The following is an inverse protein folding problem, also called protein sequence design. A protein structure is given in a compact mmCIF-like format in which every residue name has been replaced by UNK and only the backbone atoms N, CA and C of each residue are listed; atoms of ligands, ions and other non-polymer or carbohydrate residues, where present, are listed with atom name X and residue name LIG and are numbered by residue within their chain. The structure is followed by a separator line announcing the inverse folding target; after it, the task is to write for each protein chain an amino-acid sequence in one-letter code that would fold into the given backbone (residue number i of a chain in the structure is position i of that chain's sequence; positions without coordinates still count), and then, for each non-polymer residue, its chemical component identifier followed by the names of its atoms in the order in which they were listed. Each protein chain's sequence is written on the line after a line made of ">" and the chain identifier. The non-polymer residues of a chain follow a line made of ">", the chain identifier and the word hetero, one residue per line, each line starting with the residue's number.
data_IF_464555266782
#
_entry.id   IF_464555266782
#
_cell.length_a   1.000
_cell.length_b   1.000
_cell.length_c   1.000
_cell.angle_alpha   90.00
_cell.angle_beta   90.00
_cell.angle_gamma   90.00
#
_symmetry.space_group_name_H-M   'P 1'
#
loop_
_entity.id
_entity.type
_entity.pdbx_description
1 polymer ?
#
# COMPACT_ATOMS: atom_id res chain seq x y z
N UNK A 1 -16.24 5.91 -60.65
CA UNK A 1 -17.21 6.01 -59.77
C UNK A 1 -16.51 6.73 -58.70
N UNK A 2 -17.95 8.16 -58.35
CA UNK A 2 -17.62 8.52 -57.70
C UNK A 2 -18.14 8.39 -56.09
N UNK A 3 -17.25 9.00 -55.60
CA UNK A 3 -17.20 8.42 -54.06
C UNK A 3 -18.35 8.40 -53.38
N UNK A 4 -19.47 9.79 -53.53
CA UNK A 4 -20.34 10.06 -53.27
C UNK A 4 -21.66 8.85 -53.31
N UNK A 5 -21.26 8.41 -54.34
CA UNK A 5 -22.68 7.28 -55.18
C UNK A 5 -22.36 6.15 -54.52
N UNK A 6 -20.81 5.66 -54.02
CA UNK A 6 -20.63 4.38 -53.00
C UNK A 6 -21.18 4.49 -51.79
N UNK A 7 -21.48 5.78 -51.48
CA UNK A 7 -21.37 6.23 -49.75
C UNK A 7 -22.91 6.09 -50.01
N UNK A 8 -23.67 6.72 -51.04
CA UNK A 8 -25.38 6.22 -50.83
C UNK A 8 -25.84 4.93 -51.03
N UNK A 9 -24.68 4.08 -51.73
CA UNK A 9 -25.40 2.52 -52.29
C UNK A 9 -24.76 2.35 -50.63
N UNK A 10 -24.48 2.17 -49.83
CA UNK A 10 -23.60 1.51 -48.53
C UNK A 10 -24.77 1.95 -47.79
N UNK A 11 -25.23 3.10 -47.50
CA UNK A 11 -26.12 3.66 -46.79
C UNK A 11 -27.79 2.71 -47.10
N UNK A 12 -27.86 2.84 -48.14
CA UNK A 12 -29.28 2.39 -48.92
C UNK A 12 -29.26 0.72 -48.84
N UNK A 13 -28.24 0.13 -48.72
CA UNK A 13 -27.75 -1.02 -48.02
C UNK A 13 -27.79 -1.64 -46.75
N UNK A 14 -27.28 -0.74 -46.13
CA UNK A 14 -27.42 -0.48 -44.40
C UNK A 14 -29.06 -0.46 -44.23
N UNK A 15 -29.86 0.64 -44.49
CA UNK A 15 -31.08 0.45 -44.41
C UNK A 15 -32.02 -0.39 -44.95
N UNK A 16 -31.91 -1.48 -46.06
CA UNK A 16 -32.71 -2.13 -46.34
C UNK A 16 -32.97 -3.59 -45.57
N UNK A 17 -31.77 -3.46 -45.16
CA UNK A 17 -31.39 -4.60 -43.94
C UNK A 17 -31.59 -4.23 -42.53
N UNK A 18 -31.93 -3.22 -42.07
CA UNK A 18 -31.78 -2.63 -40.64
C UNK A 18 -31.67 -3.49 -39.84
N UNK A 19 -32.30 -4.48 -39.09
CA UNK A 19 -32.06 -5.46 -38.30
C UNK A 19 -30.95 -6.54 -38.28
N UNK A 20 -30.60 -6.91 -39.74
CA UNK A 20 -28.85 -7.75 -39.47
C UNK A 20 -27.66 -6.58 -39.45
N UNK A 21 -27.98 -5.33 -39.71
CA UNK A 21 -27.03 -4.12 -39.27
C UNK A 21 -27.15 -3.79 -38.10
N UNK A 22 -28.14 -3.41 -37.35
CA UNK A 22 -27.76 -3.63 -35.87
C UNK A 22 -27.67 -4.50 -35.36
N UNK A 23 -28.14 -5.58 -35.34
CA UNK A 23 -27.48 -7.21 -34.44
C UNK A 23 -25.86 -6.79 -35.01
N UNK A 24 -25.41 -6.82 -36.12
CA UNK A 24 -23.75 -7.12 -36.43
C UNK A 24 -23.19 -5.95 -35.56
N UNK A 25 -23.58 -4.85 -35.81
CA UNK A 25 -23.45 -3.68 -34.85
C UNK A 25 -23.07 -3.40 -33.45
N UNK A 26 -24.11 -4.14 -32.88
CA UNK A 26 -24.46 -4.52 -31.62
C UNK A 26 -22.84 -5.53 -31.02
N UNK A 27 -23.43 -6.59 -31.27
CA UNK A 27 -22.15 -7.88 -31.27
C UNK A 27 -20.96 -6.86 -31.56
N UNK A 28 -20.71 -6.58 -32.48
CA UNK A 28 -19.03 -5.77 -32.60
C UNK A 28 -18.85 -4.61 -31.21
N UNK A 29 -19.75 -3.60 -31.09
CA UNK A 29 -19.66 -2.75 -30.26
C UNK A 29 -19.47 -3.57 -28.65
N UNK A 30 -20.36 -4.71 -28.18
CA UNK A 30 -20.36 -5.20 -27.26
C UNK A 30 -19.48 -6.03 -27.05
N UNK A 31 -18.26 -6.61 -28.11
CA UNK A 31 -16.77 -7.34 -28.01
C UNK A 31 -16.08 -6.56 -27.88
N UNK A 32 -15.75 -5.39 -28.69
CA UNK A 32 -15.23 -4.40 -28.36
C UNK A 32 -15.02 -3.21 -27.00
N UNK A 33 -16.14 -3.16 -26.27
CA UNK A 33 -16.19 -2.99 -24.75
C UNK A 33 -16.22 -3.97 -23.77
N UNK A 34 -16.03 -5.12 -24.39
CA UNK A 34 -15.91 -6.15 -23.23
C UNK A 34 -14.57 -6.14 -22.96
N UNK A 35 -13.65 -6.36 -24.26
CA UNK A 35 -12.12 -6.07 -24.24
C UNK A 35 -11.47 -4.84 -23.41
N UNK A 36 -11.74 -3.80 -23.57
CA UNK A 36 -11.60 -2.43 -23.37
C UNK A 36 -12.03 -2.75 -21.80
N UNK A 37 -13.00 -2.85 -21.25
CA UNK A 37 -13.42 -2.96 -20.21
C UNK A 37 -12.52 -3.99 -19.34
N UNK A 38 -11.86 -5.04 -19.97
CA UNK A 38 -11.41 -6.75 -19.00
C UNK A 38 -10.01 -5.28 -18.98
N UNK A 39 -9.13 -5.25 -19.87
CA UNK A 39 -8.25 -4.04 -19.91
C UNK A 39 -8.19 -3.00 -19.30
N UNK A 40 -8.85 -2.29 -18.45
CA UNK A 40 -9.30 -1.46 -17.61
C UNK A 40 -8.97 -2.30 -16.51
N UNK A 41 -10.00 -3.07 -16.36
CA UNK A 41 -10.05 -3.53 -14.85
C UNK A 41 -8.92 -3.98 -14.23
N UNK A 42 -7.99 -4.77 -15.22
CA UNK A 42 -6.57 -5.61 -15.26
C UNK A 42 -5.33 -4.41 -15.13
N UNK A 43 -5.68 -2.80 -15.47
CA UNK A 43 -4.40 -2.04 -14.92
C UNK A 43 -5.10 -1.50 -14.01
N UNK A 44 -6.03 -1.41 -13.82
CA UNK A 44 -6.11 -0.69 -12.66
C UNK A 44 -6.17 -1.26 -11.03
N UNK A 45 -6.50 -2.74 -11.23
CA UNK A 45 -5.92 -3.55 -10.39
C UNK A 45 -4.30 -3.89 -10.29
N UNK A 46 -3.72 -3.91 -11.34
CA UNK A 46 -2.46 -3.58 -10.94
C UNK A 46 -1.92 -2.59 -10.08
N UNK A 47 -2.58 -1.16 -10.38
CA UNK A 47 -2.06 0.15 -10.39
C UNK A 47 -1.86 -0.11 -8.61
N UNK A 48 -3.30 -0.61 -8.11
CA UNK A 48 -3.39 -0.70 -7.44
C UNK A 48 -3.00 -1.72 -6.20
N UNK A 49 -2.37 -2.57 -6.88
CA UNK A 49 -1.26 -3.99 -5.74
C UNK A 49 0.21 -3.23 -6.22
N UNK A 50 0.30 -2.04 -7.24
CA UNK A 50 1.12 -1.53 -7.05
C UNK A 50 1.50 -0.43 -6.13
N UNK A 51 0.83 0.59 -6.09
CA UNK A 51 0.82 1.40 -5.35
C UNK A 51 0.62 1.09 -3.38
N UNK A 52 -0.10 0.16 -3.60
CA UNK A 52 -0.03 -0.63 -1.85
C UNK A 52 1.85 -1.03 -1.86
N UNK A 53 1.92 -1.84 -2.66
CA UNK A 53 3.56 -2.06 -2.47
C UNK A 53 4.63 -0.94 -1.96
N UNK A 54 4.23 -0.18 -3.06
CA UNK A 54 5.36 1.42 -3.08
C UNK A 54 5.18 1.59 -1.61
N UNK A 55 4.00 1.48 -1.24
CA UNK A 55 3.53 2.79 0.27
C UNK A 55 4.48 1.69 1.26
N UNK A 56 4.71 0.31 1.02
CA UNK A 56 5.32 -0.15 2.27
C UNK A 56 7.16 0.00 2.12
N UNK A 57 7.61 0.26 1.28
CA UNK A 57 9.13 0.65 0.91
C UNK A 57 9.58 -0.39 0.16
N UNK A 58 10.35 -0.06 -1.27
CA UNK A 58 10.31 -1.00 -2.46
C UNK A 58 12.13 -1.34 -1.71
N UNK A 59 12.80 -1.16 -1.02
CA UNK A 59 14.07 -1.69 -0.68
C UNK A 59 14.17 -1.82 0.92
N UNK A 60 12.89 -2.16 1.79
CA UNK A 60 13.04 -2.97 2.54
C UNK A 60 13.52 -4.34 3.45
N UNK A 61 14.04 -4.48 3.47
CA UNK A 61 14.66 -5.99 3.99
C UNK A 61 14.27 -5.98 5.70
N UNK A 62 13.22 -7.36 6.21
CA UNK A 62 13.05 -7.49 7.45
C UNK A 62 13.91 -8.94 7.76
N UNK A 63 14.11 -8.54 8.93
CA UNK A 63 15.07 -9.50 9.81
C UNK A 63 14.40 -9.87 11.22
N UNK A 64 14.12 -11.49 11.08
CA UNK A 64 13.16 -11.50 11.88
C UNK A 64 14.11 -13.00 13.17
N UNK A 65 13.53 -12.60 14.08
CA UNK A 65 14.19 -14.27 14.76
C UNK A 65 14.06 -15.73 13.79
N UNK A 66 15.20 -16.58 14.41
CA UNK A 66 15.24 -17.59 13.70
C UNK A 66 13.59 -18.40 13.84
N UNK A 67 13.30 -19.46 13.19
CA UNK A 67 12.00 -20.38 13.43
C UNK A 67 12.46 -21.16 13.71
N UNK A 68 12.08 -21.63 15.26
CA UNK A 68 11.99 -22.98 16.05
C UNK A 68 12.13 -24.54 15.37
N UNK A 69 11.95 -24.41 13.99
CA UNK A 69 11.72 -25.55 13.46
C UNK A 69 12.68 -26.71 12.72
N UNK A 70 14.26 -25.63 13.33
CA UNK A 70 15.55 -26.31 12.93
C UNK A 70 16.00 -26.80 14.39
N UNK A 71 15.68 -28.02 14.54
CA UNK A 71 16.05 -28.81 16.24
C UNK A 71 17.75 -28.61 16.20
N UNK A 72 18.43 -27.95 15.39
CA UNK A 72 19.88 -27.74 15.61
C UNK A 72 20.08 -25.97 16.35
N UNK A 73 19.32 -24.93 15.96
CA UNK A 73 19.56 -23.70 16.35
C UNK A 73 18.75 -23.45 18.03
N UNK A 74 18.97 -22.90 18.93
CA UNK A 74 18.60 -22.17 19.73
C UNK A 74 18.41 -20.60 19.48
N UNK A 75 16.72 -20.38 19.54
CA UNK A 75 16.62 -18.92 18.92
C UNK A 75 16.23 -18.68 19.86
N UNK A 76 17.14 -17.26 19.68
CA UNK A 76 17.36 -16.16 20.53
C UNK A 76 16.65 -14.67 19.98
N UNK A 77 15.89 -13.98 20.64
CA UNK A 77 15.30 -12.67 19.79
C UNK A 77 16.49 -12.00 19.59
N UNK A 78 16.14 -11.20 19.33
CA UNK A 78 16.94 -10.21 18.22
C UNK A 78 16.75 -9.18 19.25
N UNK A 79 18.23 -8.29 19.53
CA UNK A 79 18.42 -7.30 20.54
C UNK A 79 19.18 -6.01 19.65
N UNK A 80 19.08 -4.73 20.50
CA UNK A 80 19.46 -3.50 20.04
C UNK A 80 21.19 -3.57 19.70
N UNK A 81 21.80 -5.01 19.97
CA UNK A 81 22.95 -4.65 19.74
C UNK A 81 23.21 -5.27 18.10
N UNK A 82 22.29 -5.90 18.13
CA UNK A 82 22.43 -6.40 16.78
C UNK A 82 21.81 -5.70 15.87
N UNK A 83 20.59 -5.10 15.74
CA UNK A 83 20.81 -4.00 15.01
C UNK A 83 21.83 -2.88 15.07
N UNK A 84 22.59 -2.38 15.89
CA UNK A 84 23.48 -1.36 15.65
C UNK A 84 24.74 -2.16 14.89
N UNK A 85 24.91 -3.91 15.07
CA UNK A 85 25.99 -4.47 14.30
C UNK A 85 25.79 -4.36 12.95
N UNK A 86 24.57 -4.09 12.66
CA UNK A 86 23.75 -3.93 11.12
C UNK A 86 23.60 -2.95 10.79
N UNK A 87 24.27 -1.81 11.53
CA UNK A 87 24.38 -0.58 11.43
C UNK A 87 25.60 -0.36 10.69
N UNK A 88 26.63 -1.07 11.17
CA UNK A 88 27.91 -0.74 10.99
C UNK A 88 28.37 -0.64 9.30
N UNK A 89 29.33 -0.08 8.85
CA UNK A 89 29.14 0.29 7.33
C UNK A 89 30.10 -0.58 6.99
N UNK A 90 30.88 -1.76 7.82
CA UNK A 90 31.48 -2.55 7.31
C UNK A 90 31.40 -4.42 7.48
N UNK A 91 30.03 -4.17 8.68
CA UNK A 91 28.91 -5.34 8.12
C UNK A 91 27.81 -4.98 7.21
N UNK A 92 27.77 -4.16 6.86
CA UNK A 92 26.43 -4.21 6.05
C UNK A 92 26.78 -2.71 4.81
N UNK A 93 27.56 -2.51 3.83
CA UNK A 93 28.15 -1.16 3.37
C UNK A 93 26.75 -0.81 2.40
N UNK A 94 25.82 -1.82 2.21
CA UNK A 94 24.42 -1.19 1.30
C UNK A 94 23.50 -1.30 2.64
N UNK A 95 23.31 -1.67 3.32
CA UNK A 95 22.29 -1.01 4.29
C UNK A 95 22.66 0.54 4.92
N UNK A 96 21.32 1.69 4.69
CA UNK A 96 20.85 2.97 4.39
C UNK A 96 20.74 3.15 6.03
N UNK A 97 19.61 2.56 6.42
CA UNK A 97 19.01 2.77 7.39
C UNK A 97 18.72 1.44 8.11
N UNK A 98 18.59 1.13 9.44
CA UNK A 98 18.47 0.56 10.78
C UNK A 98 17.22 0.26 10.96
N UNK A 99 15.96 0.40 11.48
CA UNK A 99 15.10 0.95 11.98
C UNK A 99 14.30 -0.44 12.72
N UNK A 100 15.28 -0.95 14.59
CA UNK A 100 14.38 -1.74 15.49
C UNK A 100 13.02 -1.69 15.73
N UNK A 101 12.07 -2.67 15.43
CA UNK A 101 10.82 -2.09 15.77
C UNK A 101 10.58 -3.86 17.19
N UNK A 102 9.60 -3.62 17.85
CA UNK A 102 8.86 -3.93 18.92
C UNK A 102 7.56 -4.04 18.46
N UNK A 103 6.58 -5.61 17.86
CA UNK A 103 5.43 -5.32 17.61
C UNK A 103 4.87 -5.95 18.91
N UNK A 104 3.38 -5.53 19.03
CA UNK A 104 2.50 -5.70 19.98
C UNK A 104 0.79 -5.62 19.65
N UNK A 105 -0.05 -5.84 20.29
CA UNK A 105 -1.14 -5.56 20.04
C UNK A 105 -2.05 -4.86 21.44
N UNK A 106 -2.86 -4.15 21.79
CA UNK A 106 -3.04 -3.82 22.85
C UNK A 106 -4.80 -2.61 22.26
N UNK A 107 -5.22 -2.23 23.90
CA UNK A 107 -6.56 -1.91 23.35
C UNK A 107 -6.07 -0.17 23.73
N UNK A 108 -6.40 0.64 22.84
CA UNK A 108 -6.27 1.69 22.82
C UNK A 108 -7.59 2.98 23.56
N UNK A 109 -7.88 3.61 24.38
CA UNK A 109 -8.67 4.10 24.79
C UNK A 109 -8.78 5.54 25.13
N UNK A 110 -9.62 6.28 25.10
CA UNK A 110 -10.01 7.84 25.29
C UNK A 110 -11.36 8.39 25.30
N UNK A 111 -12.16 8.93 25.92
CA UNK A 111 -13.02 9.75 26.54
C UNK A 111 -14.36 8.08 26.53
N UNK A 112 -13.92 7.16 26.57
CA UNK A 112 -15.35 6.52 26.56
C UNK A 112 -15.27 5.19 25.25
N UNK A 113 -14.51 5.73 24.26
CA UNK A 113 -14.08 4.86 22.84
C UNK A 113 -13.14 4.17 23.44
N UNK A 114 -12.94 3.17 22.91
CA UNK A 114 -11.88 2.21 22.71
C UNK A 114 -12.02 0.92 21.05
N UNK A 115 -10.48 1.09 21.07
CA UNK A 115 -9.83 0.48 19.47
C UNK A 115 -8.94 -0.49 19.88
N UNK A 116 -8.94 -2.00 19.82
CA UNK A 116 -7.90 -2.65 19.64
C UNK A 116 -7.35 -2.30 18.57
N UNK A 117 -6.07 -2.64 18.37
CA UNK A 117 -5.05 -2.26 17.44
C UNK A 117 -3.50 -3.09 17.69
N UNK A 118 -2.85 -2.47 16.54
CA UNK A 118 -1.42 -3.20 16.45
C UNK A 118 -0.66 -2.14 17.19
N UNK A 119 0.11 -2.60 17.70
CA UNK A 119 1.32 -1.36 18.52
C UNK A 119 2.65 -1.59 18.33
N UNK A 120 3.18 -0.62 17.45
CA UNK A 120 4.75 -0.82 17.36
C UNK A 120 5.69 0.08 17.92
N UNK A 121 6.36 -0.50 19.09
CA UNK A 121 7.73 0.42 19.55
C UNK A 121 8.81 0.97 18.27
N UNK A 122 9.31 2.16 17.98
CA UNK A 122 10.08 2.18 17.02
C UNK A 122 11.16 3.30 17.04
N UNK A 123 11.93 2.83 16.72
CA UNK A 123 13.11 4.30 16.89
C UNK A 123 13.09 5.79 15.57
N UNK A 124 13.64 6.66 15.75
CA UNK A 124 13.44 8.00 14.65
C UNK A 124 13.58 7.17 13.46
N UNK A 125 14.28 6.68 12.96
CA UNK A 125 14.87 6.02 11.64
C UNK A 125 14.10 5.33 10.92
N UNK A 126 12.68 4.58 11.75
CA UNK A 126 11.52 4.30 11.43
C UNK A 126 10.69 5.21 10.31
N UNK A 127 11.10 6.37 10.63
CA UNK A 127 9.95 6.70 9.49
C UNK A 127 10.75 7.14 8.14
N UNK A 128 12.32 7.68 8.47
CA UNK A 128 12.83 7.10 7.28
C UNK A 128 12.64 6.10 6.17
N UNK A 129 13.28 4.64 7.17
CA UNK A 129 12.83 3.60 6.59
C UNK A 129 11.84 3.00 5.86
N UNK A 130 10.79 3.74 6.06
CA UNK A 130 9.36 3.28 5.82
C UNK A 130 8.97 4.06 4.87
N UNK A 131 9.81 5.70 4.50
CA UNK A 131 8.77 6.91 4.48
C UNK A 131 7.41 7.22 4.69
N UNK A 132 6.97 7.45 6.00
CA UNK A 132 5.92 7.31 6.46
C UNK A 132 5.67 8.99 6.02
N UNK A 133 5.14 9.69 5.81
CA UNK A 133 4.36 10.89 5.77
C UNK A 133 3.75 11.24 7.03
N UNK A 134 3.55 12.29 7.67
CA UNK A 134 2.79 12.71 8.41
C UNK A 134 1.59 13.47 8.05
N UNK A 135 0.62 13.54 8.61
CA UNK A 135 -0.87 14.28 8.32
C UNK A 135 -1.17 15.80 9.44
N UNK A 136 -0.23 15.47 10.49
CA UNK A 136 -0.10 16.10 11.14
C UNK A 136 0.94 16.38 12.58
N UNK A 137 1.61 17.08 13.30
CA UNK A 137 2.48 17.05 14.11
C UNK A 137 3.84 16.91 13.83
N UNK A 138 4.58 16.11 14.64
CA UNK A 138 6.18 15.59 14.33
C UNK A 138 6.52 14.06 14.63
N UNK A 139 7.12 13.66 13.66
CA UNK A 139 7.59 12.55 14.46
C UNK A 139 8.78 12.41 15.76
N UNK A 140 8.28 11.01 15.82
CA UNK A 140 9.31 10.74 17.15
C UNK A 140 10.77 10.90 16.65
N UNK A 141 10.95 11.97 17.84
CA UNK A 141 12.63 12.48 17.17
C UNK A 141 13.68 11.66 18.22
N UNK A 142 14.68 11.83 18.37
CA UNK A 142 15.87 11.49 19.29
C UNK A 142 15.80 12.15 21.04
N UNK A 143 15.58 13.66 21.01
CA UNK A 143 15.15 13.51 22.68
C UNK A 143 13.86 12.73 22.95
N UNK A 144 13.13 12.71 22.20
CA UNK A 144 12.43 11.88 22.35
C UNK A 144 12.13 10.58 23.10
N UNK A 145 12.74 9.74 22.13
CA UNK A 145 13.50 8.61 22.47
C UNK A 145 14.47 8.48 23.62
N UNK A 146 15.81 9.01 23.80
CA UNK A 146 16.40 9.73 24.84
C UNK A 146 16.13 9.85 26.30
N UNK A 147 14.81 10.37 26.09
CA UNK A 147 14.17 11.06 27.40
C UNK A 147 12.77 10.24 27.59
N UNK A 148 12.64 8.77 27.01
CA UNK A 148 12.14 7.45 27.08
C UNK A 148 9.98 8.49 27.48
N UNK A 149 10.69 9.91 26.52
CA UNK A 149 8.83 10.67 26.65
C UNK A 149 7.66 9.88 26.31
N UNK A 150 6.59 9.88 26.90
CA UNK A 150 5.22 9.16 26.74
C UNK A 150 4.67 9.79 25.02
N UNK A 151 5.23 9.58 23.99
CA UNK A 151 4.97 10.19 22.75
C UNK A 151 4.45 9.25 22.17
N UNK A 152 3.48 8.99 21.11
CA UNK A 152 2.54 7.83 20.19
C UNK A 152 2.14 8.90 19.11
N UNK A 153 2.44 8.31 17.92
CA UNK A 153 1.82 8.69 16.13
C UNK A 153 0.61 7.72 16.61
N UNK A 154 -0.96 8.27 16.47
CA UNK A 154 -1.59 7.58 15.82
C UNK A 154 -2.33 7.18 14.47
N UNK A 155 -2.35 5.85 14.03
CA UNK A 155 -3.01 6.13 12.71
C UNK A 155 -4.79 6.86 12.22
N UNK A 156 -4.86 6.97 10.78
CA UNK A 156 -5.82 7.74 11.36
C UNK A 156 -6.90 7.24 11.65
N UNK A 157 -7.29 6.06 11.13
CA UNK A 157 -8.19 5.10 11.87
C UNK A 157 -8.28 4.83 13.04
N UNK A 158 -7.53 4.98 13.89
CA UNK A 158 -7.46 5.07 14.95
C UNK A 158 -7.93 5.99 15.78
N UNK A 159 -7.42 7.42 15.18
CA UNK A 159 -7.66 8.57 15.63
C UNK A 159 -9.60 8.80 15.24
N UNK A 160 -9.68 8.76 14.61
CA UNK A 160 -11.16 8.22 14.01
C UNK A 160 -11.87 8.19 14.72
N UNK A 161 -11.57 6.50 14.72
CA UNK A 161 -12.48 6.28 16.43
C UNK A 161 -12.42 6.42 17.46
N UNK A 162 -11.32 7.44 18.11
CA UNK A 162 -11.14 7.78 19.45
C UNK A 162 -11.52 9.37 19.76
N UNK A 163 -11.61 10.23 18.59
CA UNK A 163 -11.31 11.75 18.68
C UNK A 163 -12.71 11.97 18.33
N UNK A 164 -13.53 11.00 17.01
CA UNK A 164 -14.44 11.30 16.09
C UNK A 164 -14.24 11.73 14.51
N UNK A 165 -14.52 11.38 13.54
CA UNK A 165 -14.32 12.37 12.29
C UNK A 165 -14.08 13.24 12.62
N UNK A 166 -13.22 13.99 11.96
CA UNK A 166 -12.45 15.54 11.95
C UNK A 166 -13.18 15.97 10.16
N UNK A 167 -14.42 16.74 10.56
CA UNK A 167 -14.43 17.38 9.59
C UNK A 167 -13.44 18.28 9.06
N UNK A 168 -13.19 18.24 7.83
CA UNK A 168 -12.10 18.69 6.86
C UNK A 168 -13.07 19.83 6.35
#
# INVERSE_FOLDING_TARGET
>A
MNFIQTLNEAWSSLYANRMRSILTTLGIVIGVAAVIAMIAIGTGAQDTILNQISGIGTNLLFVFEGNEQDDTVTVQPLTMQDAEAIGEIFAAPHVDVVAPVIQGSGVVKYGGESKTTQIFGVTPEFQDARNYELLEGDFINEQNANARASVALIGVDVADKLFGQRDN
#
